data_IF_405538786327
#
_entry.id   IF_405538786327
#
_cell.length_a   1.000
_cell.length_b   1.000
_cell.length_c   1.000
_cell.angle_alpha   90.00
_cell.angle_beta   90.00
_cell.angle_gamma   90.00
#
_symmetry.space_group_name_H-M   'P 1'
#
loop_
_entity.id
_entity.type
_entity.pdbx_description
1 polymer ?
#
# COMPACT_ATOMS: atom_id res chain seq x y z
N UNK A 1 11.25 -18.18 9.25
CA UNK A 1 12.33 -18.28 8.98
C UNK A 1 13.37 -18.38 10.04
N UNK A 2 13.34 -18.18 11.39
CA UNK A 2 13.59 -18.61 12.39
C UNK A 2 14.10 -20.08 12.78
N UNK A 3 13.00 -20.79 12.54
CA UNK A 3 13.26 -22.12 12.78
C UNK A 3 13.56 -22.06 11.21
N UNK A 4 13.25 -22.12 10.24
CA UNK A 4 14.47 -22.26 8.80
C UNK A 4 15.46 -23.08 9.20
N UNK A 5 16.20 -21.64 9.76
CA UNK A 5 17.57 -21.67 10.07
C UNK A 5 17.74 -22.65 11.22
N UNK A 6 17.26 -22.96 12.51
CA UNK A 6 17.71 -23.96 13.09
C UNK A 6 17.40 -25.14 12.99
N UNK A 7 16.62 -25.29 11.62
CA UNK A 7 16.55 -26.81 11.20
C UNK A 7 18.31 -27.24 10.12
N UNK A 8 18.50 -25.99 9.22
CA UNK A 8 19.55 -26.27 8.64
C UNK A 8 20.96 -26.62 10.10
N UNK A 9 21.38 -25.36 10.86
CA UNK A 9 21.57 -25.70 11.64
C UNK A 9 21.84 -27.05 12.60
N UNK A 10 20.63 -27.59 12.84
CA UNK A 10 20.07 -29.06 13.24
C UNK A 10 20.90 -30.43 12.72
N UNK A 11 20.16 -30.27 10.88
CA UNK A 11 21.18 -30.62 10.03
C UNK A 11 22.59 -30.94 10.08
N UNK A 12 23.10 -29.53 10.11
CA UNK A 12 24.91 -29.31 10.38
C UNK A 12 25.26 -29.73 11.98
N UNK A 13 24.39 -30.82 12.97
CA UNK A 13 24.63 -31.10 14.28
C UNK A 13 25.05 -30.22 14.91
N UNK A 14 24.40 -28.78 14.79
CA UNK A 14 25.15 -27.32 15.55
C UNK A 14 23.79 -26.90 15.86
N UNK A 15 23.82 -26.60 17.62
CA UNK A 15 22.52 -25.71 17.77
C UNK A 15 22.55 -24.53 17.59
N UNK A 16 21.26 -23.67 17.35
CA UNK A 16 21.14 -22.58 17.40
C UNK A 16 21.26 -21.59 18.52
N UNK A 17 22.35 -20.91 18.87
CA UNK A 17 22.75 -19.87 19.88
C UNK A 17 22.08 -18.59 19.66
N UNK A 18 21.80 -18.25 21.07
CA UNK A 18 21.25 -17.30 20.99
C UNK A 18 21.47 -15.86 20.18
N UNK A 19 23.05 -15.68 20.23
CA UNK A 19 23.83 -14.94 18.85
C UNK A 19 23.59 -15.04 17.63
N UNK A 20 23.42 -16.10 17.21
CA UNK A 20 22.66 -16.90 16.12
C UNK A 20 21.13 -16.06 15.52
N UNK A 21 20.62 -16.39 16.84
CA UNK A 21 18.97 -15.73 16.57
C UNK A 21 19.25 -15.01 16.45
N UNK A 22 19.88 -13.72 17.09
CA UNK A 22 19.76 -12.31 17.04
C UNK A 22 20.37 -12.05 15.88
N UNK A 23 21.21 -12.59 15.08
CA UNK A 23 22.12 -12.33 13.58
C UNK A 23 20.96 -12.34 12.51
N UNK A 24 19.85 -13.77 12.64
CA UNK A 24 19.32 -13.59 11.98
C UNK A 24 18.22 -12.75 12.04
N UNK A 25 17.53 -11.93 13.22
CA UNK A 25 16.68 -11.30 13.35
C UNK A 25 17.39 -9.92 12.77
N UNK A 26 18.22 -9.67 12.76
CA UNK A 26 18.93 -8.41 12.00
C UNK A 26 18.99 -8.69 10.74
N UNK A 27 19.36 -9.89 9.69
CA UNK A 27 19.30 -9.64 8.10
C UNK A 27 17.69 -9.90 8.02
N UNK A 28 17.19 -10.13 9.13
CA UNK A 28 15.62 -10.29 8.13
C UNK A 28 15.10 -8.80 8.13
N UNK A 29 15.65 -8.00 9.54
CA UNK A 29 15.28 -6.76 9.50
C UNK A 29 15.65 -6.29 8.02
N UNK A 30 16.75 -6.32 8.22
CA UNK A 30 17.59 -5.94 6.75
C UNK A 30 16.66 -5.61 5.41
N UNK A 31 16.56 -7.20 5.04
CA UNK A 31 15.81 -7.94 4.20
C UNK A 31 14.57 -7.40 3.52
N UNK A 32 13.83 -7.17 5.15
CA UNK A 32 12.29 -6.41 4.92
C UNK A 32 12.56 -4.92 4.81
N UNK A 33 13.52 -4.04 4.87
CA UNK A 33 13.98 -2.74 4.43
C UNK A 33 14.37 -2.70 3.09
N UNK A 34 15.26 -3.49 2.54
CA UNK A 34 15.75 -3.85 1.26
C UNK A 34 14.68 -3.73 -0.28
N UNK A 35 13.48 -5.09 0.56
CA UNK A 35 12.46 -5.09 0.20
C UNK A 35 11.37 -4.22 0.07
N UNK A 36 11.54 -3.36 1.04
CA UNK A 36 10.36 -1.90 0.94
C UNK A 36 10.79 -1.16 0.33
N UNK A 37 12.05 -0.72 -0.04
CA UNK A 37 12.43 -0.23 -0.73
C UNK A 37 12.47 -0.57 -2.34
N UNK A 38 12.63 -1.91 -3.20
CA UNK A 38 12.49 -2.57 -3.95
C UNK A 38 10.48 -2.42 -4.24
N UNK A 39 9.81 -2.04 -3.38
CA UNK A 39 8.47 -1.93 -3.69
C UNK A 39 8.09 -0.58 -3.96
N UNK A 40 8.82 0.53 -3.13
CA UNK A 40 9.35 1.63 -3.61
C UNK A 40 9.11 1.91 -5.09
N UNK A 41 10.21 1.41 -5.47
CA UNK A 41 10.53 1.31 -7.19
C UNK A 41 9.16 0.64 -7.96
N UNK A 42 8.28 -0.32 -7.51
CA UNK A 42 7.62 -0.99 -8.33
C UNK A 42 6.54 -0.08 -8.46
N UNK A 43 5.99 1.35 -7.75
CA UNK A 43 5.14 2.10 -8.34
C UNK A 43 5.68 2.91 -9.56
N UNK A 44 6.69 2.62 -10.31
CA UNK A 44 6.74 2.99 -12.11
C UNK A 44 6.26 1.98 -12.90
N UNK A 45 5.66 0.59 -12.57
CA UNK A 45 4.96 -0.50 -13.66
C UNK A 45 4.32 0.07 -13.82
N UNK A 46 3.82 0.18 -14.89
CA UNK A 46 2.67 0.85 -15.82
C UNK A 46 1.77 0.16 -15.46
N UNK A 47 0.64 0.44 -15.61
CA UNK A 47 -0.49 -0.95 -14.67
C UNK A 47 -0.99 -1.74 -16.39
N UNK A 48 -0.27 -1.12 -17.58
CA UNK A 48 -0.73 -1.44 -18.65
C UNK A 48 0.61 -2.16 -19.11
N UNK A 49 1.50 -2.40 -18.37
CA UNK A 49 3.01 -3.66 -18.87
C UNK A 49 1.65 -5.33 -18.49
N UNK A 50 2.14 -6.19 -20.08
CA UNK A 50 2.36 -7.27 -20.30
C UNK A 50 2.89 -8.00 -19.19
N UNK A 51 2.05 -8.97 -18.57
CA UNK A 51 2.71 -9.67 -17.79
C UNK A 51 2.47 -11.23 -18.21
N UNK A 52 3.41 -12.48 -18.63
CA UNK A 52 3.27 -13.47 -19.54
C UNK A 52 2.66 -14.33 -18.21
N UNK A 53 1.62 -15.26 -17.95
CA UNK A 53 0.92 -16.25 -17.34
C UNK A 53 1.75 -17.70 -17.91
N UNK A 54 1.82 -18.33 -16.67
CA UNK A 54 2.43 -19.94 -17.05
C UNK A 54 1.91 -20.64 -17.68
N UNK A 55 0.74 -20.04 -18.62
CA UNK A 55 -0.10 -20.70 -19.75
C UNK A 55 0.31 -20.38 -21.33
N UNK A 56 1.58 -19.21 -20.78
CA UNK A 56 1.87 -18.72 -22.33
C UNK A 56 1.22 -17.43 -22.91
N UNK A 57 -0.17 -17.34 -22.45
CA UNK A 57 -0.99 -16.08 -22.52
C UNK A 57 -0.54 -14.66 -21.92
N UNK A 58 -0.49 -13.53 -22.54
CA UNK A 58 0.16 -12.29 -21.95
C UNK A 58 -1.46 -11.81 -21.40
N UNK A 59 -1.73 -11.24 -20.60
CA UNK A 59 -2.50 -10.55 -19.30
C UNK A 59 -1.49 -9.21 -18.99
N UNK A 60 -2.72 -8.00 -19.17
CA UNK A 60 -2.29 -7.12 -18.58
C UNK A 60 -2.27 -6.68 -17.15
N UNK A 61 -1.32 -6.22 -16.50
CA UNK A 61 -0.88 -6.53 -14.70
C UNK A 61 -2.49 -6.14 -13.95
N UNK A 62 -3.01 -4.89 -14.71
CA UNK A 62 -3.91 -4.02 -13.90
C UNK A 62 -5.52 -5.62 -13.98
N UNK A 63 -5.69 -6.47 -14.24
CA UNK A 63 -6.31 -7.51 -14.59
C UNK A 63 -6.20 -8.23 -13.28
N UNK A 64 -4.63 -8.11 -13.41
CA UNK A 64 -4.80 -9.27 -11.91
C UNK A 64 -4.51 -8.70 -10.57
N UNK A 65 -4.55 -7.52 -10.09
CA UNK A 65 -4.75 -6.08 -9.31
C UNK A 65 -6.52 -6.34 -8.94
N UNK A 66 -7.32 -7.05 -9.71
CA UNK A 66 -9.09 -7.26 -9.22
C UNK A 66 -8.72 -8.30 -8.00
N UNK A 67 -8.24 -9.36 -8.13
CA UNK A 67 -8.28 -10.12 -7.26
C UNK A 67 -8.26 -9.60 -5.63
N UNK A 68 -9.07 -9.85 -4.71
CA UNK A 68 -9.26 -9.23 -3.48
C UNK A 68 -9.26 -8.88 -2.51
N UNK A 69 -9.53 -7.70 -3.36
CA UNK A 69 -10.02 -6.08 -2.56
C UNK A 69 -10.63 -5.44 -3.87
N UNK A 70 -11.90 -6.03 -4.14
CA UNK A 70 -12.41 -5.02 -5.31
C UNK A 70 -12.60 -3.98 -4.64
N UNK A 71 -12.20 -2.66 -4.88
CA UNK A 71 -12.56 -1.18 -5.29
C UNK A 71 -14.05 -1.47 -5.36
N UNK A 72 -14.92 -1.35 -4.55
CA UNK A 72 -16.55 -1.23 -4.71
C UNK A 72 -16.58 -0.07 -6.28
N UNK A 73 -16.90 -0.08 -7.40
CA UNK A 73 -16.72 0.70 -8.24
C UNK A 73 -17.75 1.34 -8.25
N UNK A 74 -19.06 1.22 -7.65
CA UNK A 74 -20.61 1.67 -7.14
C UNK A 74 -19.95 3.25 -6.35
N UNK A 75 -19.22 2.38 -5.02
CA UNK A 75 -18.91 3.15 -4.00
C UNK A 75 -17.60 4.33 -4.13
N UNK A 76 -16.89 3.95 -5.05
CA UNK A 76 -15.96 4.82 -5.81
C UNK A 76 -16.39 6.13 -6.82
N UNK A 77 -17.20 5.55 -7.99
CA UNK A 77 -18.03 6.56 -8.42
C UNK A 77 -18.46 7.60 -7.68
N UNK A 78 -19.56 7.41 -7.16
CA UNK A 78 -20.48 7.78 -6.40
C UNK A 78 -19.50 8.91 -5.24
N UNK A 79 -18.45 8.12 -5.02
CA UNK A 79 -17.15 9.41 -4.09
C UNK A 79 -16.38 10.34 -5.11
N UNK A 80 -16.61 9.82 -6.41
CA UNK A 80 -15.68 10.60 -7.46
C UNK A 80 -17.25 11.71 -7.44
N UNK A 81 -18.38 11.52 -8.08
CA UNK A 81 -18.92 12.29 -8.05
C UNK A 81 -19.76 13.90 -7.14
N UNK A 82 -19.37 12.90 -5.74
CA UNK A 82 -19.37 13.74 -4.64
C UNK A 82 -18.59 14.80 -4.14
N UNK A 83 -17.08 14.04 -4.40
CA UNK A 83 -16.27 14.91 -4.82
C UNK A 83 -16.24 15.96 -5.55
N UNK A 84 -16.42 15.99 -7.00
CA UNK A 84 -16.48 16.49 -8.05
C UNK A 84 -17.81 18.38 -7.84
N UNK A 85 -18.55 17.25 -7.11
CA UNK A 85 -19.80 18.60 -6.39
C UNK A 85 -19.43 19.77 -5.63
N UNK A 86 -18.12 19.05 -5.13
CA UNK A 86 -17.87 20.09 -4.02
C UNK A 86 -17.25 21.33 -4.22
N UNK A 87 -17.36 22.24 -2.93
CA UNK A 87 -16.98 23.58 -3.46
C UNK A 87 -15.30 23.69 -3.92
N UNK A 88 -14.83 24.82 -4.45
CA UNK A 88 -13.58 24.37 -4.87
C UNK A 88 -12.50 24.50 -3.70
N UNK A 89 -13.11 25.25 -2.85
CA UNK A 89 -12.45 25.29 -1.27
C UNK A 89 -12.05 23.88 -0.35
N UNK A 90 -13.49 23.44 -0.59
CA UNK A 90 -13.24 21.65 0.19
C UNK A 90 -12.42 20.94 -0.60
N UNK A 91 -12.13 20.48 -2.15
CA UNK A 91 -11.51 20.18 -3.18
C UNK A 91 -9.99 20.28 -2.34
N UNK A 92 -9.89 21.76 -3.21
CA UNK A 92 -8.33 22.24 -2.99
C UNK A 92 -7.69 21.55 -1.15
N UNK A 93 -8.51 21.52 -0.45
CA UNK A 93 -8.20 20.95 0.87
C UNK A 93 -7.49 19.39 0.88
N UNK A 94 -9.09 18.70 0.39
CA UNK A 94 -8.44 17.00 0.17
C UNK A 94 -7.43 17.22 -0.82
N UNK A 95 -7.21 18.09 -1.74
CA UNK A 95 -5.97 17.99 -2.80
C UNK A 95 -4.75 18.22 -2.08
N UNK A 96 -4.50 19.20 -1.02
CA UNK A 96 -3.45 19.18 -0.34
C UNK A 96 -3.28 18.18 0.97
N UNK A 97 -4.06 17.63 1.39
CA UNK A 97 -3.81 16.54 1.76
C UNK A 97 -3.56 15.00 1.53
N UNK A 98 -4.13 15.31 0.29
CA UNK A 98 -2.89 13.99 -0.58
C UNK A 98 -1.93 14.03 -1.54
N UNK A 99 -1.85 15.37 -1.64
CA UNK A 99 -0.51 15.89 -2.76
C UNK A 99 0.11 16.25 -2.12
N UNK A 100 0.11 16.85 -1.04
CA UNK A 100 1.02 17.67 0.13
C UNK A 100 1.49 17.31 1.44
N UNK A 101 2.02 17.21 1.99
CA UNK A 101 2.61 16.87 3.46
C UNK A 101 1.43 17.19 4.42
N UNK A 102 0.66 16.13 5.19
CA UNK A 102 -0.76 16.86 5.75
C UNK A 102 -0.12 17.79 6.97
N UNK A 103 1.47 17.82 7.59
CA UNK A 103 1.67 19.43 8.59
C UNK A 103 1.89 20.68 7.26
N UNK A 104 1.13 20.86 6.10
CA UNK A 104 1.00 21.92 5.92
C UNK A 104 -0.58 22.13 5.42
N UNK A 105 -0.96 21.79 6.04
CA UNK A 105 -2.55 21.94 6.35
C UNK A 105 -3.01 23.33 7.42
N UNK A 106 -4.15 23.91 6.99
CA UNK A 106 -4.20 25.06 8.19
C UNK A 106 -5.31 24.38 8.93
N UNK A 107 -5.54 25.21 9.88
CA UNK A 107 -7.16 24.69 10.83
C UNK A 107 -7.97 24.61 9.93
N UNK A 108 -8.24 25.17 9.32
CA UNK A 108 -9.45 25.56 8.09
C UNK A 108 -9.73 24.48 7.06
N UNK A 109 -8.26 24.26 6.56
CA UNK A 109 -8.03 23.09 6.12
C UNK A 109 -8.79 21.69 6.23
N UNK A 110 -8.30 21.66 7.31
CA UNK A 110 -8.69 20.51 8.20
C UNK A 110 -10.32 20.65 8.80
N UNK A 111 -10.93 21.59 9.00
CA UNK A 111 -12.24 21.74 9.27
C UNK A 111 -13.38 21.79 7.83
N UNK A 112 -13.19 22.22 6.91
CA UNK A 112 -13.20 21.30 5.51
C UNK A 112 -13.14 19.64 5.26
N UNK A 113 -12.21 19.14 5.62
CA UNK A 113 -11.78 18.01 5.24
C UNK A 113 -12.86 17.06 6.42
N UNK A 114 -12.79 17.41 7.74
CA UNK A 114 -13.98 16.90 8.48
C UNK A 114 -15.28 17.01 7.94
N UNK A 115 -15.64 18.29 7.40
CA UNK A 115 -17.28 18.48 7.10
C UNK A 115 -17.34 17.96 6.14
N UNK A 116 -16.16 17.31 4.84
CA UNK A 116 -16.62 16.56 3.60
C UNK A 116 -17.19 15.04 4.34
N UNK A 117 -16.47 14.66 5.45
CA UNK A 117 -15.99 13.19 5.46
C UNK A 117 -17.40 13.03 6.55
N UNK A 118 -17.93 13.55 7.44
CA UNK A 118 -19.17 13.68 8.11
C UNK A 118 -20.10 13.53 6.73
N UNK A 119 -20.66 14.22 5.87
CA UNK A 119 -21.40 13.87 4.57
C UNK A 119 -21.29 13.26 3.96
N UNK A 120 -20.01 13.01 3.90
CA UNK A 120 -19.57 11.58 2.64
C UNK A 120 -20.14 10.28 3.66
N UNK A 121 -20.37 10.39 4.84
CA UNK A 121 -20.76 8.96 5.24
C UNK A 121 -22.10 9.24 5.59
N UNK A 122 -22.85 9.94 5.76
CA UNK A 122 -24.43 10.84 5.57
C UNK A 122 -24.84 10.05 4.07
N UNK A 123 -23.80 10.25 2.95
CA UNK A 123 -24.51 9.26 2.09
C UNK A 123 -24.53 8.01 1.58
N UNK A 124 -23.66 7.34 2.36
CA UNK A 124 -23.20 5.80 2.11
C UNK A 124 -24.21 5.00 3.43
#
# INVERSE_FOLDING_TARGET
RLYEVAEEYRRQGRPLTKWGCIRVAQYTRLRFYHQKKRWRRVSSVSLNSDIQGEDGYKIELAQTILGESGINLDVWLDFKNYYQSRQPKERRAIRKLITENWRKLSGYDWELIRQFREQSKALA
#
